data_IF_458086927273
#
_entry.id   IF_458086927273
#
_cell.length_a   1.000
_cell.length_b   1.000
_cell.length_c   1.000
_cell.angle_alpha   90.00
_cell.angle_beta   90.00
_cell.angle_gamma   90.00
#
_symmetry.space_group_name_H-M   'P 1'
#
loop_
_entity.id
_entity.type
_entity.pdbx_description
1 polymer ?
#
# COMPACT_ATOMS: atom_id res chain seq x y z
N UNK A 1 -22.33 -3.67 4.87
CA UNK A 1 -21.38 -4.59 3.44
C UNK A 1 -21.33 -6.06 4.79
N UNK A 2 -21.24 -7.47 3.78
CA UNK A 2 -21.28 -8.25 5.05
C UNK A 2 -20.13 -8.21 5.87
N UNK A 3 -19.98 -9.02 6.66
CA UNK A 3 -19.23 -9.30 7.59
C UNK A 3 -17.80 -9.97 7.19
N UNK A 4 -18.24 -10.74 6.61
CA UNK A 4 -17.26 -11.56 5.58
C UNK A 4 -15.95 -10.51 4.66
N UNK A 5 -17.23 -9.69 3.67
CA UNK A 5 -16.28 -8.89 3.18
C UNK A 5 -15.35 -7.73 4.00
N UNK A 6 -15.63 -7.53 4.95
CA UNK A 6 -14.97 -6.47 5.94
C UNK A 6 -13.54 -7.04 6.64
N UNK A 7 -14.07 -8.11 6.92
CA UNK A 7 -12.87 -9.22 7.34
C UNK A 7 -11.91 -9.53 6.59
N UNK A 8 -12.43 -9.58 4.92
CA UNK A 8 -11.57 -9.90 4.15
C UNK A 8 -10.57 -8.88 3.27
N UNK A 9 -11.16 -7.68 3.38
CA UNK A 9 -10.86 -5.94 3.23
C UNK A 9 -9.85 -5.78 4.36
N UNK A 10 -9.98 -6.13 5.68
CA UNK A 10 -9.03 -5.69 6.87
C UNK A 10 -7.87 -6.85 6.90
N UNK A 11 -7.94 -8.35 6.04
CA UNK A 11 -6.85 -8.70 5.61
C UNK A 11 -6.21 -8.50 4.87
N UNK A 12 -6.54 -7.90 3.36
CA UNK A 12 -5.62 -8.00 2.62
C UNK A 12 -4.77 -6.42 2.81
N UNK A 13 -5.52 -5.47 4.02
CA UNK A 13 -4.52 -4.21 3.97
C UNK A 13 -3.60 -4.57 5.04
N UNK A 14 -3.61 -5.48 6.15
CA UNK A 14 -2.51 -6.05 7.24
C UNK A 14 -1.83 -6.84 6.34
N UNK A 15 -2.04 -7.64 5.25
CA UNK A 15 -1.07 -8.14 4.30
C UNK A 15 -0.19 -7.47 3.54
N UNK A 16 -0.76 -6.22 3.38
CA UNK A 16 -0.08 -5.02 2.32
C UNK A 16 1.19 -4.35 3.44
N UNK A 17 0.29 -4.40 4.52
CA UNK A 17 1.45 -3.65 5.76
C UNK A 17 2.41 -4.53 6.08
N UNK A 18 2.11 -5.39 6.35
CA UNK A 18 3.10 -6.65 6.34
C UNK A 18 4.11 -6.54 5.71
N UNK A 19 3.80 -6.64 4.38
CA UNK A 19 4.82 -6.95 3.17
C UNK A 19 5.78 -5.80 3.17
N UNK A 20 5.12 -4.65 3.22
CA UNK A 20 5.55 -3.29 3.13
C UNK A 20 6.80 -2.68 4.04
N UNK A 21 6.51 -3.25 5.34
CA UNK A 21 7.37 -3.24 6.21
C UNK A 21 8.71 -4.08 6.15
N UNK A 22 8.14 -6.10 6.03
CA UNK A 22 9.05 -6.58 5.63
C UNK A 22 10.09 -6.29 4.39
N UNK A 23 9.33 -5.60 3.57
CA UNK A 23 10.17 -5.06 2.14
C UNK A 23 11.48 -3.98 2.95
N UNK A 24 10.43 -3.06 3.60
CA UNK A 24 11.42 -1.73 4.37
C UNK A 24 12.50 -2.61 5.13
N UNK A 25 12.40 -3.27 5.79
CA UNK A 25 13.26 -4.27 7.34
C UNK A 25 14.26 -4.69 6.08
N UNK A 26 14.24 -5.13 5.06
CA UNK A 26 14.95 -6.12 3.84
C UNK A 26 16.13 -4.80 3.28
N UNK A 27 15.32 -3.81 3.03
CA UNK A 27 15.83 -2.58 2.95
C UNK A 27 17.30 -2.10 3.21
N UNK A 28 16.48 -1.75 5.04
CA UNK A 28 17.23 -0.95 5.85
C UNK A 28 18.90 -2.31 6.28
N UNK A 29 18.26 -3.66 6.22
CA UNK A 29 19.06 -4.68 6.96
C UNK A 29 20.59 -5.00 5.61
N UNK A 30 20.33 -5.02 4.46
CA UNK A 30 21.08 -4.34 3.25
C UNK A 30 21.90 -3.37 3.55
N UNK A 31 21.20 -2.32 3.56
CA UNK A 31 22.25 -0.94 4.03
C UNK A 31 22.99 -1.50 5.50
N UNK A 32 22.71 -1.52 6.14
CA UNK A 32 23.42 -1.80 7.00
C UNK A 32 24.65 -3.22 6.78
N UNK A 33 24.15 -4.07 6.39
CA UNK A 33 24.82 -4.98 6.06
C UNK A 33 26.40 -4.85 4.88
N UNK A 34 25.84 -3.78 4.23
CA UNK A 34 27.15 -3.10 3.41
C UNK A 34 27.75 -1.59 3.90
N UNK A 35 27.30 -1.65 4.86
CA UNK A 35 27.93 -0.30 5.35
C UNK A 35 27.45 1.10 5.16
N UNK A 36 26.10 1.11 3.99
CA UNK A 36 25.89 2.32 4.10
C UNK A 36 25.20 3.41 4.31
N UNK A 37 24.34 2.90 5.57
CA UNK A 37 24.09 4.22 7.03
C UNK A 37 22.78 4.12 6.45
N UNK A 38 21.85 4.53 7.54
CA UNK A 38 20.05 4.79 7.64
C UNK A 38 19.70 5.84 6.22
N UNK A 39 20.77 6.86 6.27
CA UNK A 39 20.41 7.66 5.09
C UNK A 39 20.40 7.10 3.93
N UNK A 40 20.75 6.36 3.53
CA UNK A 40 21.10 5.96 2.09
C UNK A 40 19.67 5.54 1.72
N UNK A 41 18.84 4.88 2.27
CA UNK A 41 17.20 4.77 1.67
C UNK A 41 16.51 5.76 1.52
N UNK A 42 16.99 7.28 1.99
CA UNK A 42 16.11 8.54 1.89
C UNK A 42 16.74 8.86 0.53
N UNK A 43 18.09 8.53 0.66
CA UNK A 43 18.71 8.88 -1.25
C UNK A 43 18.29 7.86 -2.32
N UNK A 44 18.17 6.63 -2.16
CA UNK A 44 17.60 5.94 -3.32
C UNK A 44 16.34 6.09 -3.58
N UNK A 45 15.31 6.23 -2.49
CA UNK A 45 14.10 6.65 -2.74
C UNK A 45 13.53 8.23 -3.61
N UNK A 46 14.61 8.94 -2.85
CA UNK A 46 14.38 10.00 -4.46
C UNK A 46 14.51 9.13 -5.68
N UNK A 47 15.22 8.34 -6.29
CA UNK A 47 15.67 8.08 -7.42
C UNK A 47 14.69 6.66 -8.08
N UNK A 48 13.79 6.48 -6.82
CA UNK A 48 12.64 5.34 -6.90
C UNK A 48 11.31 5.98 -8.02
N UNK A 49 11.03 7.04 -7.85
CA UNK A 49 9.98 8.08 -8.18
C UNK A 49 10.86 9.36 -8.27
N UNK A 50 11.71 9.79 -9.60
CA UNK A 50 12.60 10.85 -9.75
C UNK A 50 11.84 11.89 -10.57
N UNK A 51 11.15 11.83 -11.23
CA UNK A 51 10.11 13.31 -11.31
C UNK A 51 9.04 13.60 -10.51
N UNK A 52 8.64 14.64 -9.90
CA UNK A 52 7.49 14.75 -9.81
C UNK A 52 6.26 14.53 -10.38
N UNK A 53 6.20 14.12 -11.46
CA UNK A 53 5.51 13.67 -12.40
C UNK A 53 5.08 12.17 -11.96
N UNK A 54 6.03 11.71 -11.67
CA UNK A 54 6.30 10.25 -11.22
C UNK A 54 5.86 10.06 -10.01
N UNK A 55 5.87 10.98 -8.93
CA UNK A 55 5.21 10.33 -7.76
C UNK A 55 4.46 11.19 -7.86
N UNK A 56 3.67 11.54 -8.52
CA UNK A 56 2.08 12.51 -8.87
C UNK A 56 1.42 10.55 -9.06
N UNK A 57 1.64 10.04 -10.27
CA UNK A 57 0.86 9.36 -10.99
C UNK A 57 1.00 7.97 -10.11
N UNK A 58 2.08 7.87 -9.20
CA UNK A 58 1.99 7.08 -8.02
C UNK A 58 0.87 7.14 -6.98
N UNK A 59 0.86 8.18 -6.91
CA UNK A 59 -0.43 8.71 -5.72
C UNK A 59 -1.50 8.61 -6.13
N UNK A 60 -1.71 9.18 -7.38
CA UNK A 60 -3.06 8.58 -7.76
C UNK A 60 -3.66 7.12 -8.18
N UNK A 61 -2.21 6.30 -9.01
CA UNK A 61 -2.67 5.06 -8.69
C UNK A 61 -2.84 4.66 -7.46
N UNK A 62 -2.09 4.73 -6.33
CA UNK A 62 -2.03 4.46 -5.09
C UNK A 62 -3.45 4.97 -4.34
N UNK A 63 -4.17 5.94 -4.60
CA UNK A 63 -5.29 6.40 -4.35
C UNK A 63 -6.68 5.80 -4.95
N UNK A 64 -6.38 5.40 -6.39
CA UNK A 64 -7.40 4.67 -7.00
C UNK A 64 -7.39 3.22 -6.52
N UNK A 65 -6.73 2.90 -5.51
CA UNK A 65 -6.53 1.50 -5.07
C UNK A 65 -7.63 1.61 -3.91
N UNK A 66 -7.19 2.78 -2.75
CA UNK A 66 -7.69 3.11 -1.76
C UNK A 66 -9.04 3.45 -1.47
N UNK A 67 -9.03 4.57 -2.44
CA UNK A 67 -10.38 5.16 -2.36
C UNK A 67 -11.76 4.50 -2.45
N UNK A 68 -11.85 3.94 -3.37
CA UNK A 68 -12.94 2.90 -3.67
C UNK A 68 -13.65 1.95 -2.40
N UNK A 69 -12.28 1.35 -1.75
CA UNK A 69 -12.21 -0.12 -0.89
C UNK A 69 -12.40 1.31 0.50
N UNK A 70 -12.07 2.13 0.69
CA UNK A 70 -12.70 3.18 1.70
C UNK A 70 -14.19 3.72 1.56
N UNK A 71 -14.48 3.46 0.49
CA UNK A 71 -15.97 3.95 0.34
C UNK A 71 -16.90 3.57 0.71
N UNK A 72 -16.71 2.31 0.22
CA UNK A 72 -17.56 1.03 0.17
C UNK A 72 -17.37 0.38 1.54
N UNK A 73 -15.80 0.59 2.11
CA UNK A 73 -16.30 0.09 3.26
C UNK A 73 -17.21 0.66 4.96
N UNK A 74 -16.75 2.30 4.49
CA UNK A 74 -17.89 3.52 5.03
C UNK A 74 -19.16 3.58 4.58
N UNK A 75 -19.90 3.58 3.23
CA UNK A 75 -20.98 3.13 3.04
C UNK A 75 -21.86 2.21 3.20
N UNK A 76 -20.93 1.25 3.38
CA UNK A 76 -22.05 -0.36 3.30
C UNK A 76 -22.02 -0.88 2.07
N UNK A 77 -22.27 -0.61 1.30
CA UNK A 77 -22.82 -0.87 0.23
C UNK A 77 -21.64 -0.72 -1.21
N UNK A 78 -21.66 -2.07 -1.29
CA UNK A 78 -20.58 -2.61 -2.29
C UNK A 78 -21.37 -2.90 -3.34
N UNK A 79 -21.55 -1.95 -4.71
CA UNK A 79 -22.21 -2.22 -5.76
C UNK A 79 -21.67 -3.55 -6.44
N UNK A 80 -22.55 -4.56 -7.30
CA UNK A 80 -21.74 -5.71 -8.37
C UNK A 80 -21.36 -6.95 -6.87
N UNK A 81 -21.85 -6.78 -6.06
CA UNK A 81 -21.83 -8.33 -5.43
C UNK A 81 -23.04 -8.28 -4.96
N UNK A 82 -24.28 -8.06 -5.30
CA UNK A 82 -26.09 -8.54 -5.10
C UNK A 82 -26.27 -9.59 -5.23
N UNK A 83 -25.79 -9.82 -6.41
CA UNK A 83 -25.52 -11.40 -7.21
C UNK A 83 -24.72 -12.35 -6.23
N UNK A 84 -24.47 -11.99 -5.17
CA UNK A 84 -23.91 -13.36 -4.18
C UNK A 84 -25.07 -13.14 -2.94
N UNK A 85 -26.21 -12.70 -3.18
CA UNK A 85 -27.80 -13.25 -2.31
C UNK A 85 -27.99 -14.38 -2.75
#
# INVERSE_FOLDING_TARGET
MKKTNRKLLLKKYTVIVLLSVLSLFYLYFGDWLFGYGLENIRYIANYLLYSASEKLVALLMLLSLIIPDAVYFIRGTQPGREAEK
#
